data_IF_094306503647
#
_entry.id   IF_094306503647
#
_cell.length_a   1.000
_cell.length_b   1.000
_cell.length_c   1.000
_cell.angle_alpha   90.00
_cell.angle_beta   90.00
_cell.angle_gamma   90.00
#
_symmetry.space_group_name_H-M   'P 1'
#
loop_
_entity.id
_entity.type
_entity.pdbx_description
1 polymer ?
#
# COMPACT_ATOMS: atom_id res chain seq x y z
N UNK A 1 -24.01 32.50 -25.17
CA UNK A 1 -23.33 33.65 -26.31
C UNK A 1 -21.98 33.83 -26.47
N UNK A 2 -21.69 33.60 -27.61
CA UNK A 2 -19.96 33.32 -27.33
C UNK A 2 -19.69 34.69 -26.76
N UNK A 3 -18.83 34.53 -25.95
CA UNK A 3 -17.44 35.90 -25.70
C UNK A 3 -16.04 35.15 -26.89
N UNK A 4 -15.86 36.08 -27.74
CA UNK A 4 -14.62 36.08 -28.58
C UNK A 4 -13.90 36.18 -27.62
N UNK A 5 -12.85 34.95 -27.76
CA UNK A 5 -11.55 34.90 -27.14
C UNK A 5 -10.36 36.32 -27.51
N UNK A 6 -10.15 37.00 -27.31
CA UNK A 6 -9.23 37.74 -27.47
C UNK A 6 -8.29 37.84 -27.65
N UNK A 7 -7.34 36.78 -28.21
CA UNK A 7 -5.81 36.92 -28.91
C UNK A 7 -5.21 38.17 -28.13
N UNK A 8 -4.72 37.43 -27.05
CA UNK A 8 -3.40 38.40 -26.19
C UNK A 8 -2.35 37.53 -26.45
N UNK A 9 -1.68 38.72 -27.75
CA UNK A 9 0.01 38.12 -28.24
C UNK A 9 0.35 37.84 -27.24
N UNK A 10 0.76 37.10 -26.30
CA UNK A 10 1.57 36.84 -25.34
C UNK A 10 2.74 36.56 -26.01
N UNK A 11 3.67 38.09 -26.04
CA UNK A 11 5.34 37.89 -26.16
C UNK A 11 5.93 37.21 -25.54
N UNK A 12 6.27 35.99 -25.38
CA UNK A 12 7.45 35.43 -24.62
C UNK A 12 8.86 35.65 -24.67
N UNK A 13 9.91 35.62 -23.96
CA UNK A 13 10.71 35.80 -23.93
C UNK A 13 12.10 35.02 -24.55
N UNK A 14 11.30 33.20 -24.20
CA UNK A 14 12.39 32.58 -24.50
C UNK A 14 11.45 31.61 -25.28
N UNK A 15 12.70 30.77 -26.30
CA UNK A 15 11.93 30.28 -27.96
C UNK A 15 11.79 28.97 -26.70
N UNK A 16 10.53 28.19 -27.57
CA UNK A 16 10.00 27.03 -26.75
C UNK A 16 10.65 25.82 -27.14
N UNK A 17 10.58 24.72 -26.28
CA UNK A 17 11.16 23.47 -26.43
C UNK A 17 9.57 23.10 -26.62
N UNK A 18 9.89 22.55 -28.30
CA UNK A 18 8.89 21.39 -28.74
C UNK A 18 8.89 20.48 -28.52
N UNK A 19 8.03 19.82 -28.32
CA UNK A 19 7.65 18.06 -28.34
C UNK A 19 6.66 17.74 -29.70
N UNK A 20 7.01 16.95 -30.35
CA UNK A 20 6.41 16.89 -31.56
C UNK A 20 5.86 15.22 -31.44
N UNK A 21 4.74 14.64 -30.96
CA UNK A 21 4.09 13.33 -31.90
C UNK A 21 4.52 12.82 -33.12
N UNK A 22 5.17 11.45 -33.48
CA UNK A 22 4.25 11.32 -34.56
C UNK A 22 3.19 11.22 -35.06
N UNK A 23 2.67 12.08 -36.09
CA UNK A 23 1.16 12.19 -36.58
C UNK A 23 0.74 10.49 -36.89
N UNK A 24 1.58 9.56 -37.39
CA UNK A 24 1.21 8.59 -37.74
C UNK A 24 0.83 7.37 -36.91
N UNK A 25 1.14 7.56 -35.40
CA UNK A 25 1.02 7.22 -34.44
C UNK A 25 -0.11 7.44 -33.40
N UNK A 26 -0.36 9.00 -33.22
CA UNK A 26 -1.12 9.35 -32.51
C UNK A 26 -2.08 10.13 -32.59
N UNK A 27 -2.32 10.37 -33.88
CA UNK A 27 -3.36 10.96 -34.56
C UNK A 27 -3.82 12.84 -34.14
N UNK A 28 -2.78 13.43 -33.25
CA UNK A 28 -2.49 14.59 -32.74
C UNK A 28 -2.51 15.36 -33.83
N UNK A 29 -3.18 16.60 -34.07
CA UNK A 29 -2.47 17.40 -34.92
C UNK A 29 -2.50 18.93 -33.87
N UNK A 30 -1.28 18.39 -33.41
CA UNK A 30 -0.88 19.50 -32.73
C UNK A 30 0.56 19.19 -32.44
N UNK A 31 1.39 19.69 -31.80
CA UNK A 31 2.64 20.43 -30.99
C UNK A 31 2.82 20.70 -29.90
N UNK A 32 3.89 20.49 -28.46
CA UNK A 32 3.73 20.80 -27.43
C UNK A 32 4.68 21.47 -27.19
N UNK A 33 4.99 22.64 -26.83
CA UNK A 33 5.39 24.21 -26.88
C UNK A 33 5.36 24.29 -25.39
N UNK A 34 6.60 24.04 -24.55
CA UNK A 34 7.01 24.27 -23.17
C UNK A 34 8.31 25.59 -23.20
N UNK A 35 7.80 26.83 -22.85
CA UNK A 35 8.52 27.81 -22.42
C UNK A 35 9.03 27.65 -20.86
N UNK A 36 10.36 27.95 -20.98
CA UNK A 36 11.33 28.16 -20.00
C UNK A 36 10.85 29.10 -18.53
N UNK A 37 11.91 28.97 -17.72
CA UNK A 37 11.16 29.94 -16.31
C UNK A 37 10.89 31.36 -16.52
N UNK A 38 11.31 31.97 -17.12
CA UNK A 38 11.21 33.57 -17.47
C UNK A 38 9.64 33.53 -18.25
N UNK A 39 9.35 32.95 -18.73
CA UNK A 39 7.51 32.87 -19.19
C UNK A 39 6.67 32.22 -18.40
N UNK A 40 7.33 31.80 -17.38
CA UNK A 40 6.33 31.13 -16.14
C UNK A 40 6.00 30.11 -16.54
N UNK A 41 7.01 29.11 -17.05
CA UNK A 41 6.87 27.94 -17.77
C UNK A 41 5.88 27.38 -18.53
N UNK A 42 5.00 28.59 -18.97
CA UNK A 42 4.07 28.29 -20.28
C UNK A 42 4.29 27.45 -21.12
N UNK A 43 2.73 27.10 -21.23
CA UNK A 43 2.61 25.44 -22.26
C UNK A 43 1.05 25.96 -23.38
N UNK A 44 1.69 25.82 -24.39
CA UNK A 44 0.72 25.52 -25.25
C UNK A 44 0.59 24.53 -26.18
N UNK A 45 -0.35 23.85 -26.93
CA UNK A 45 -0.70 23.08 -28.10
C UNK A 45 -0.84 24.16 -28.90
N UNK A 46 0.48 23.86 -30.01
CA UNK A 46 0.33 25.06 -31.08
C UNK A 46 0.67 23.67 -32.22
N UNK A 47 -0.71 24.49 -33.30
CA UNK A 47 -1.20 23.89 -34.87
C UNK A 47 -0.76 23.83 -35.68
N UNK A 48 -1.02 23.46 -36.70
CA UNK A 48 -0.17 24.01 -38.05
C UNK A 48 -0.90 25.05 -38.76
N UNK A 49 -1.81 25.49 -38.58
CA UNK A 49 -2.48 26.60 -39.19
C UNK A 49 -2.20 27.64 -38.54
N UNK A 50 -1.18 27.99 -37.16
CA UNK A 50 -0.55 28.91 -36.35
C UNK A 50 -1.52 28.98 -35.40
N UNK A 51 -2.69 28.56 -35.14
CA UNK A 51 -3.71 28.61 -33.67
C UNK A 51 -2.39 28.04 -32.51
N UNK A 52 -2.67 28.58 -31.43
CA UNK A 52 -1.77 28.06 -30.11
C UNK A 52 -3.37 28.23 -28.66
N UNK A 53 -3.24 27.09 -28.40
CA UNK A 53 -4.13 26.80 -27.08
C UNK A 53 -3.58 26.79 -25.94
N UNK A 54 -3.42 27.73 -25.33
CA UNK A 54 -2.63 27.33 -23.71
C UNK A 54 -3.24 25.97 -22.71
N UNK A 55 -2.26 25.74 -22.52
CA UNK A 55 -2.23 24.07 -21.45
C UNK A 55 -2.45 25.28 -20.20
N UNK A 56 -3.95 25.01 -20.08
CA UNK A 56 -3.88 25.07 -18.29
C UNK A 56 -3.90 23.90 -17.43
N UNK A 57 -3.67 23.96 -16.44
CA UNK A 57 -3.58 22.36 -15.14
C UNK A 57 -2.34 21.83 -15.57
N UNK A 58 -2.43 20.33 -15.14
CA UNK A 58 -1.43 19.48 -15.49
C UNK A 58 -1.66 19.06 -17.08
N UNK A 59 -0.60 18.70 -17.32
CA UNK A 59 -0.14 18.04 -18.48
C UNK A 59 0.28 16.58 -18.63
N UNK A 60 0.30 15.93 -17.51
CA UNK A 60 0.51 14.54 -17.09
C UNK A 60 1.70 14.06 -17.51
N UNK A 61 3.16 15.32 -17.53
CA UNK A 61 4.14 14.81 -18.02
C UNK A 61 5.06 14.50 -16.62
N UNK A 62 5.89 14.15 -17.06
CA UNK A 62 7.35 13.85 -15.65
C UNK A 62 8.40 15.07 -15.85
N UNK A 63 9.15 15.53 -15.32
CA UNK A 63 10.21 16.53 -15.04
C UNK A 63 11.32 15.45 -16.24
N UNK A 64 11.29 14.20 -15.97
CA UNK A 64 12.51 13.50 -16.16
C UNK A 64 12.56 13.14 -18.12
N UNK A 65 10.53 13.24 -18.52
CA UNK A 65 10.64 13.21 -19.86
C UNK A 65 11.07 14.45 -20.33
N UNK A 66 10.46 15.35 -20.10
CA UNK A 66 10.91 17.09 -20.48
C UNK A 66 12.30 16.68 -20.72
N UNK A 67 13.25 16.37 -19.29
CA UNK A 67 14.74 16.72 -18.91
C UNK A 67 15.48 15.68 -20.56
N UNK A 68 14.60 14.68 -20.85
CA UNK A 68 15.19 13.83 -21.90
C UNK A 68 14.97 14.35 -23.44
N UNK A 69 14.45 15.52 -23.71
CA UNK A 69 13.71 15.98 -24.54
C UNK A 69 15.36 16.78 -25.06
N UNK A 70 15.52 16.95 -26.39
CA UNK A 70 16.11 18.70 -27.38
C UNK A 70 16.14 19.49 -26.80
N UNK A 71 16.84 20.00 -25.70
CA UNK A 71 16.78 21.45 -25.18
C UNK A 71 16.49 21.08 -23.75
N UNK A 72 15.96 19.79 -23.31
CA UNK A 72 15.01 19.77 -22.38
C UNK A 72 15.97 19.76 -20.76
N UNK A 73 17.55 19.87 -21.06
CA UNK A 73 18.35 20.60 -19.92
C UNK A 73 18.41 22.04 -19.63
N UNK A 74 18.30 22.52 -21.14
CA UNK A 74 18.45 24.14 -20.51
C UNK A 74 17.24 24.06 -20.23
N UNK A 75 15.94 23.68 -20.49
CA UNK A 75 14.83 24.18 -19.23
C UNK A 75 14.75 23.72 -18.40
N UNK A 76 15.42 22.68 -17.63
CA UNK A 76 15.58 22.44 -16.40
C UNK A 76 16.26 23.11 -15.88
N UNK A 77 17.45 23.42 -16.37
CA UNK A 77 18.50 24.96 -15.61
C UNK A 77 17.62 26.22 -15.93
N UNK A 78 17.19 26.48 -16.14
CA UNK A 78 16.44 27.69 -16.08
C UNK A 78 15.56 28.16 -15.24
N UNK A 79 14.97 26.78 -14.66
CA UNK A 79 14.32 27.05 -13.24
C UNK A 79 15.60 27.26 -11.64
N UNK A 80 14.92 27.68 -10.81
CA UNK A 80 15.68 28.07 -9.87
C UNK A 80 16.16 26.85 -9.14
N UNK A 81 17.54 26.80 -8.67
CA UNK A 81 18.10 25.84 -7.77
C UNK A 81 17.17 25.13 -6.54
N UNK A 82 16.82 23.88 -6.91
CA UNK A 82 16.23 23.26 -5.58
C UNK A 82 14.77 22.89 -5.98
N UNK A 83 14.19 23.79 -6.88
CA UNK A 83 13.01 23.99 -6.85
C UNK A 83 12.45 22.05 -8.07
N UNK A 84 13.38 22.04 -8.95
CA UNK A 84 13.13 20.94 -9.56
C UNK A 84 13.28 19.53 -8.61
N UNK A 85 14.29 19.93 -7.73
CA UNK A 85 14.20 18.90 -6.67
C UNK A 85 13.07 18.18 -5.98
N UNK A 86 12.63 19.28 -5.54
CA UNK A 86 11.20 19.66 -4.44
C UNK A 86 10.53 18.31 -5.59
N UNK A 87 10.41 19.23 -6.91
CA UNK A 87 8.99 19.06 -7.81
C UNK A 87 8.88 17.32 -8.38
N UNK A 88 10.31 16.62 -8.52
CA UNK A 88 10.46 15.23 -8.93
C UNK A 88 9.77 14.30 -8.32
N UNK A 89 9.75 14.34 -7.20
CA UNK A 89 8.97 13.45 -6.07
C UNK A 89 7.81 13.72 -6.64
N UNK A 90 6.91 13.97 -6.76
CA UNK A 90 5.29 14.17 -7.32
C UNK A 90 4.71 13.75 -8.63
N UNK A 91 5.88 12.96 -9.31
CA UNK A 91 4.81 12.14 -10.51
C UNK A 91 4.44 13.18 -11.60
N UNK A 92 3.43 12.92 -12.24
CA UNK A 92 2.02 13.73 -13.34
C UNK A 92 2.05 14.92 -13.10
N UNK A 93 2.39 15.36 -11.50
CA UNK A 93 1.98 17.09 -11.10
C UNK A 93 3.23 17.78 -10.99
N UNK A 94 4.53 17.18 -10.71
CA UNK A 94 5.47 17.85 -10.82
C UNK A 94 6.03 19.14 -11.92
N UNK A 95 5.75 19.08 -13.05
CA UNK A 95 5.51 20.34 -13.60
C UNK A 95 4.76 21.14 -14.12
N UNK A 96 3.31 20.84 -13.51
CA UNK A 96 2.41 21.73 -12.86
C UNK A 96 2.86 22.22 -11.81
N UNK A 97 3.14 21.58 -11.07
CA UNK A 97 3.56 22.08 -9.47
C UNK A 97 4.99 23.53 -9.73
N UNK A 98 5.47 23.51 -10.76
CA UNK A 98 6.80 24.00 -10.64
C UNK A 98 6.40 25.28 -11.67
N UNK A 99 4.80 25.03 -12.66
CA UNK A 99 4.59 26.15 -13.43
C UNK A 99 3.14 27.14 -12.16
N UNK A 100 3.14 26.51 -11.28
CA UNK A 100 2.12 27.65 -10.50
C UNK A 100 3.82 27.68 -9.42
N UNK A 101 4.20 27.54 -8.85
CA UNK A 101 5.89 28.45 -8.44
C UNK A 101 6.36 29.36 -9.23
N UNK A 102 6.16 29.09 -10.26
CA UNK A 102 6.59 30.25 -11.77
C UNK A 102 6.29 31.84 -11.28
N UNK A 103 4.48 31.26 -11.28
CA UNK A 103 3.76 31.92 -11.28
C UNK A 103 3.08 32.80 -9.74
N UNK A 104 3.44 32.16 -8.75
CA UNK A 104 3.55 32.58 -7.99
C UNK A 104 4.24 32.22 -6.67
N UNK A 105 4.70 33.52 -5.79
CA UNK A 105 5.67 33.68 -5.14
C UNK A 105 5.54 33.00 -3.52
N UNK A 106 4.17 32.82 -3.69
CA UNK A 106 3.22 31.50 -2.49
C UNK A 106 3.40 30.07 -2.40
N UNK A 107 3.35 29.88 -3.80
CA UNK A 107 3.27 28.57 -4.30
C UNK A 107 5.14 27.92 -4.29
N UNK A 108 5.78 29.23 -4.56
CA UNK A 108 7.25 29.10 -4.73
C UNK A 108 7.90 28.67 -3.33
N UNK A 109 7.35 29.23 -2.04
CA UNK A 109 7.87 29.33 -0.53
C UNK A 109 7.14 27.44 -0.36
N UNK A 110 5.77 27.66 -1.05
CA UNK A 110 5.28 25.85 -0.55
C UNK A 110 5.73 25.07 -1.45
N UNK A 111 6.38 25.32 -2.11
CA UNK A 111 6.95 24.04 -2.80
C UNK A 111 8.34 23.70 -2.12
N UNK A 112 9.32 25.09 -1.72
CA UNK A 112 10.53 24.74 -0.86
C UNK A 112 10.41 24.35 0.52
N UNK A 113 9.35 24.66 0.97
CA UNK A 113 9.07 24.50 2.19
C UNK A 113 8.29 22.94 3.21
N UNK A 114 7.03 22.90 2.20
CA UNK A 114 6.07 21.73 2.27
C UNK A 114 5.51 21.31 0.84
N UNK A 115 6.53 20.71 -0.18
CA UNK A 115 5.92 20.30 -1.02
C UNK A 115 4.54 19.18 -1.63
N UNK A 116 4.07 18.39 -0.47
CA UNK A 116 2.96 17.46 -0.08
C UNK A 116 1.76 18.19 -0.14
N UNK A 117 1.75 19.71 0.49
CA UNK A 117 0.70 20.50 0.50
C UNK A 117 0.37 20.98 -1.02
N UNK A 118 1.47 21.68 -1.58
CA UNK A 118 1.04 22.03 -2.93
C UNK A 118 0.94 21.22 -3.64
N UNK A 119 1.11 19.96 -3.69
CA UNK A 119 0.52 18.18 -4.53
C UNK A 119 -0.74 18.69 -4.57
N UNK A 120 -1.34 18.37 -3.17
CA UNK A 120 -3.07 18.30 -2.87
C UNK A 120 -3.78 19.26 -3.34
N UNK A 121 -3.46 20.19 -3.50
CA UNK A 121 -3.73 21.43 -4.10
C UNK A 121 -3.95 21.44 -5.32
N UNK A 122 -2.41 20.90 -6.52
CA UNK A 122 -2.64 20.94 -7.23
C UNK A 122 -2.93 19.64 -7.94
N UNK A 123 -3.61 18.38 -7.42
CA UNK A 123 -4.71 17.49 -7.79
C UNK A 123 -5.92 17.43 -6.83
N UNK A 124 -6.35 18.13 -6.64
CA UNK A 124 -7.46 18.33 -6.01
C UNK A 124 -8.08 19.26 -7.32
N UNK A 125 -7.53 20.75 -7.70
CA UNK A 125 -7.68 21.26 -9.02
C UNK A 125 -6.46 21.12 -9.99
N UNK A 126 -6.60 19.90 -10.70
CA UNK A 126 -5.73 19.29 -11.93
C UNK A 126 -5.78 20.49 -13.45
N UNK A 127 -7.14 20.98 -13.55
CA UNK A 127 -7.45 22.23 -14.34
C UNK A 127 -7.78 23.54 -14.50
N UNK A 128 -7.91 24.00 -13.26
CA UNK A 128 -8.03 24.61 -12.59
C UNK A 128 -7.08 25.85 -11.67
N UNK A 129 -6.47 26.51 -12.58
CA UNK A 129 -4.97 27.09 -12.60
C UNK A 129 -5.64 28.30 -11.30
N UNK A 130 -6.60 29.18 -11.40
CA UNK A 130 -6.83 30.13 -10.83
C UNK A 130 -7.42 29.57 -9.62
N UNK A 131 -8.10 28.81 -9.47
CA UNK A 131 -8.25 27.87 -7.92
C UNK A 131 -7.02 27.78 -7.53
N UNK A 132 -6.06 27.02 -8.04
CA UNK A 132 -4.68 26.51 -7.43
C UNK A 132 -4.24 27.95 -6.71
N UNK A 133 -3.96 29.02 -7.18
CA UNK A 133 -3.28 30.19 -7.35
C UNK A 133 -4.20 30.96 -6.01
N UNK A 134 -5.56 30.78 -6.05
CA UNK A 134 -6.21 31.57 -4.99
C UNK A 134 -6.01 30.78 -3.70
N UNK A 135 -5.50 29.56 -3.64
CA UNK A 135 -5.49 28.86 -2.52
C UNK A 135 -3.92 28.37 -2.14
N UNK A 136 -3.17 28.92 -3.00
CA UNK A 136 -1.81 29.09 -2.90
C UNK A 136 -1.07 30.30 -1.54
N UNK A 137 -2.39 31.60 -2.15
CA UNK A 137 -2.27 32.74 -1.09
C UNK A 137 -3.10 32.51 0.23
N UNK A 138 -3.75 31.42 0.89
CA UNK A 138 -4.02 31.50 2.10
C UNK A 138 -2.77 30.70 3.13
N UNK A 139 -3.08 30.86 4.73
CA UNK A 139 -2.57 29.98 5.34
C UNK A 139 -2.33 28.80 5.12
N UNK A 140 -1.25 27.94 5.38
CA UNK A 140 -0.98 26.61 4.90
C UNK A 140 -2.09 25.79 5.82
N UNK A 141 -2.44 26.01 7.30
CA UNK A 141 -3.77 25.19 7.60
C UNK A 141 -5.44 25.92 6.78
N UNK A 142 -5.21 27.19 6.57
CA UNK A 142 -6.37 27.49 5.64
C UNK A 142 -6.65 27.03 4.50
N UNK A 143 -5.51 26.57 3.56
CA UNK A 143 -5.29 25.12 2.86
C UNK A 143 -5.62 23.66 2.97
N UNK A 144 -5.69 23.15 4.05
CA UNK A 144 -6.22 22.26 4.69
C UNK A 144 -7.04 21.97 4.81
N UNK A 145 -7.91 23.63 5.75
CA UNK A 145 -9.50 23.76 6.01
C UNK A 145 -10.35 23.70 4.43
N UNK A 146 -9.71 24.33 3.36
CA UNK A 146 -10.12 24.37 1.98
C UNK A 146 -10.72 22.87 1.45
N UNK A 147 -8.96 21.93 1.85
CA UNK A 147 -9.47 20.86 0.85
C UNK A 147 -10.43 19.67 1.92
N UNK A 148 -11.17 20.14 2.49
CA UNK A 148 -11.72 18.97 3.72
C UNK A 148 -10.47 18.56 4.81
N UNK A 149 -9.69 18.77 4.88
CA UNK A 149 -8.38 17.87 5.54
C UNK A 149 -8.53 18.36 6.82
N UNK A 150 -7.92 17.96 7.95
CA UNK A 150 -7.45 18.19 9.53
C UNK A 150 -6.67 19.24 9.45
N UNK A 151 -7.21 20.25 9.57
CA UNK A 151 -6.38 21.74 9.85
C UNK A 151 -5.42 21.71 11.42
N UNK A 152 -4.21 21.19 11.69
CA UNK A 152 -3.33 21.76 12.38
C UNK A 152 -1.96 21.50 12.38
N UNK A 153 -1.44 22.10 12.80
CA UNK A 153 0.27 22.04 12.93
C UNK A 153 0.77 20.68 13.04
N UNK A 154 0.29 19.67 13.89
CA UNK A 154 0.70 18.46 13.57
C UNK A 154 0.06 17.69 12.57
N UNK A 155 -0.72 17.46 11.52
CA UNK A 155 -1.23 17.27 10.10
C UNK A 155 -0.21 17.88 9.29
N UNK A 156 0.11 19.38 9.32
CA UNK A 156 1.35 20.06 8.54
C UNK A 156 2.72 19.22 8.98
N UNK A 157 2.60 18.79 10.00
CA UNK A 157 4.24 17.91 10.19
C UNK A 157 4.03 16.40 10.15
N UNK A 158 2.98 16.10 9.69
CA UNK A 158 2.71 14.57 9.22
C UNK A 158 3.23 14.65 7.37
N UNK A 159 2.45 15.90 7.29
CA UNK A 159 2.90 16.03 5.29
C UNK A 159 4.68 15.68 5.13
N UNK A 160 5.07 17.09 6.15
CA UNK A 160 6.80 17.19 6.21
C UNK A 160 7.66 15.78 6.19
N UNK A 161 7.15 14.61 6.51
CA UNK A 161 7.66 13.66 7.49
C UNK A 161 7.47 12.50 6.02
N UNK A 162 6.29 12.62 4.68
CA UNK A 162 5.91 11.96 3.91
C UNK A 162 7.24 11.79 2.97
N UNK A 163 7.81 10.14 2.63
CA UNK A 163 8.69 10.35 2.15
C UNK A 163 8.29 8.88 0.81
N UNK A 164 7.63 9.69 -0.48
CA UNK A 164 7.03 8.97 -1.14
C UNK A 164 7.49 9.62 -2.75
N UNK A 165 7.43 8.64 -3.89
CA UNK A 165 7.45 9.32 -5.25
C UNK A 165 6.04 9.62 -5.70
N UNK A 166 5.13 9.33 -4.64
CA UNK A 166 3.90 9.66 -4.86
C UNK A 166 3.27 8.77 -7.25
N UNK A 167 4.15 7.99 -6.99
CA UNK A 167 3.93 7.18 -8.49
C UNK A 167 2.71 6.43 -8.92
N UNK A 168 1.18 6.15 -7.88
CA UNK A 168 0.46 6.04 -7.95
C UNK A 168 -0.55 6.63 -6.99
N UNK A 169 -1.72 6.56 -7.39
CA UNK A 169 -2.68 7.47 -7.17
C UNK A 169 -3.55 6.75 -5.58
N UNK A 170 -2.87 5.93 -5.26
CA UNK A 170 -3.46 4.56 -4.01
C UNK A 170 -2.67 5.59 -2.83
N UNK A 171 -1.32 6.32 -2.72
CA UNK A 171 -0.44 7.08 -2.09
C UNK A 171 -1.61 7.94 -1.40
N UNK A 172 -2.17 8.89 -2.21
CA UNK A 172 -2.99 10.18 -2.26
C UNK A 172 -4.35 9.97 -1.45
N UNK A 173 -4.91 8.65 -2.12
CA UNK A 173 -6.08 8.71 -1.11
C UNK A 173 -5.48 7.83 0.08
N UNK A 174 -4.56 7.13 0.71
CA UNK A 174 -4.48 6.91 1.51
C UNK A 174 -3.78 8.71 2.68
N UNK A 175 -3.43 9.17 2.39
CA UNK A 175 -3.02 10.73 2.60
C UNK A 175 -4.47 11.37 3.58
N UNK A 176 -5.30 11.41 2.29
CA UNK A 176 -6.90 11.75 2.52
C UNK A 176 -7.35 10.94 3.56
N UNK A 177 -7.50 9.95 3.96
CA UNK A 177 -8.09 9.19 4.65
C UNK A 177 -7.27 9.47 5.71
N UNK A 178 -5.89 9.44 5.91
CA UNK A 178 -5.01 9.52 7.52
C UNK A 178 -5.18 11.25 7.96
N UNK A 179 -5.67 12.09 6.60
CA UNK A 179 -6.13 13.96 7.45
C UNK A 179 -7.77 13.58 7.33
N UNK A 180 -8.44 12.69 7.56
CA UNK A 180 -9.50 13.02 7.98
C UNK A 180 -9.85 13.67 9.04
N UNK A 181 -10.88 14.59 8.99
CA UNK A 181 -10.80 15.65 9.93
C UNK A 181 -11.43 15.03 11.21
N UNK A 182 -12.33 13.83 11.45
CA UNK A 182 -12.74 13.31 12.39
C UNK A 182 -12.12 12.19 12.81
N UNK A 183 -11.34 11.26 12.21
CA UNK A 183 -10.56 10.60 12.78
C UNK A 183 -9.49 10.66 12.98
N UNK A 184 -8.49 11.81 12.34
CA UNK A 184 -7.05 12.07 12.28
C UNK A 184 -6.17 11.18 12.68
N UNK A 185 -6.14 10.00 11.98
CA UNK A 185 -5.45 9.04 11.97
C UNK A 185 -4.06 9.02 12.11
N UNK A 186 -3.45 10.02 10.77
CA UNK A 186 -2.25 10.59 10.91
C UNK A 186 -1.33 10.65 12.27
N UNK A 187 -2.26 10.73 13.41
CA UNK A 187 -1.48 10.98 15.08
C UNK A 187 -0.92 9.39 15.05
N UNK A 188 -1.26 8.41 14.43
CA UNK A 188 -0.73 7.14 14.63
C UNK A 188 0.81 7.03 14.27
N UNK A 189 0.91 8.14 13.18
CA UNK A 189 2.70 8.04 12.64
C UNK A 189 3.41 9.14 13.41
N UNK A 190 3.14 9.44 14.83
CA UNK A 190 3.76 10.71 15.39
C UNK A 190 5.41 9.80 15.92
N UNK A 191 5.25 9.02 16.21
CA UNK A 191 6.60 8.54 16.71
C UNK A 191 7.76 8.05 15.50
N UNK A 192 7.40 8.20 13.37
CA UNK A 192 8.21 8.20 12.62
C UNK A 192 9.09 8.95 12.43
N UNK A 193 9.95 9.36 12.31
CA UNK A 193 10.62 9.91 11.48
C UNK A 193 10.49 10.46 10.44
N UNK A 194 10.53 9.80 9.29
CA UNK A 194 10.16 9.21 8.25
C UNK A 194 8.71 8.19 8.00
N UNK A 195 7.82 8.83 6.82
CA UNK A 195 6.77 7.81 6.62
C UNK A 195 6.90 7.51 5.19
N UNK A 196 7.67 6.25 4.61
CA UNK A 196 7.27 5.91 3.73
C UNK A 196 6.56 5.16 2.95
N UNK A 197 6.55 4.76 1.85
CA UNK A 197 5.55 3.83 1.83
C UNK A 197 5.18 2.36 1.81
N UNK A 198 6.24 1.93 2.72
CA UNK A 198 5.88 0.83 3.78
C UNK A 198 5.73 0.93 5.06
N UNK A 199 5.51 2.34 5.69
CA UNK A 199 4.91 2.98 6.89
C UNK A 199 3.52 2.56 6.56
N UNK A 200 3.04 2.88 5.54
CA UNK A 200 1.44 3.33 4.96
C UNK A 200 1.13 2.17 4.73
N UNK A 201 1.94 1.30 4.23
CA UNK A 201 1.26 -0.29 4.08
C UNK A 201 1.37 -1.33 5.59
N UNK A 202 1.53 -0.60 6.42
CA UNK A 202 1.48 -1.41 7.77
C UNK A 202 0.72 -0.83 8.09
N UNK A 203 0.10 0.22 7.78
CA UNK A 203 -1.24 0.79 8.50
C UNK A 203 -2.01 0.15 8.11
N UNK A 204 -2.64 -0.03 6.60
CA UNK A 204 -3.26 -0.79 5.74
C UNK A 204 -3.81 -2.05 6.25
N UNK A 205 -2.96 -2.80 6.92
CA UNK A 205 -2.74 -4.13 7.02
C UNK A 205 -2.73 -3.94 8.12
N UNK A 206 -2.09 -3.38 9.56
CA UNK A 206 -2.40 -3.53 11.30
C UNK A 206 -2.16 -2.28 11.33
N UNK A 207 -3.54 -1.55 11.19
CA UNK A 207 -3.97 -0.17 11.60
C UNK A 207 -3.43 -0.13 13.43
N UNK A 208 -3.63 -1.25 13.99
CA UNK A 208 -3.17 -1.26 15.31
C UNK A 208 -2.37 -1.25 15.65
N UNK A 209 -1.18 -1.44 15.11
CA UNK A 209 -0.02 -1.69 15.28
C UNK A 209 0.88 -0.46 14.65
N UNK A 210 0.54 0.57 13.99
CA UNK A 210 0.73 1.76 13.72
C UNK A 210 1.27 2.82 14.89
N UNK A 211 2.65 3.05 15.00
CA UNK A 211 3.10 3.79 15.88
C UNK A 211 3.96 3.10 17.30
N UNK A 212 2.99 1.70 17.15
CA UNK A 212 3.55 0.82 18.24
C UNK A 212 5.72 0.82 18.28
N UNK A 213 5.71 0.10 19.05
CA UNK A 213 7.49 -0.58 19.21
C UNK A 213 7.44 -1.98 17.95
N UNK A 214 6.44 -2.71 17.76
CA UNK A 214 6.07 -3.55 17.03
C UNK A 214 6.24 -3.26 15.60
N UNK A 215 5.29 -2.07 15.32
CA UNK A 215 4.89 -1.59 14.08
C UNK A 215 6.04 -0.51 13.62
N UNK A 216 6.88 0.03 14.50
CA UNK A 216 8.37 0.57 14.25
C UNK A 216 9.13 -0.07 13.92
N UNK A 217 9.23 -1.69 14.24
CA UNK A 217 10.28 -2.32 14.45
C UNK A 217 10.48 -2.82 12.58
N UNK A 218 9.01 -3.08 12.15
CA UNK A 218 8.44 -4.25 11.20
C UNK A 218 8.75 -2.82 9.85
N UNK A 219 8.76 -1.44 10.16
CA UNK A 219 9.52 -0.47 9.46
C UNK A 219 10.67 -0.23 8.85
N UNK A 220 11.51 -0.83 9.82
CA UNK A 220 12.98 -0.62 9.99
C UNK A 220 13.95 -1.97 9.60
N UNK A 221 12.97 -2.99 9.67
CA UNK A 221 13.92 -4.63 9.18
C UNK A 221 13.87 -4.82 8.23
N UNK A 222 14.38 -5.51 7.49
CA UNK A 222 14.60 -6.35 6.25
C UNK A 222 13.86 -6.82 5.77
N UNK A 223 13.13 -7.46 4.50
CA UNK A 223 12.24 -8.05 3.94
C UNK A 223 11.89 -9.48 4.54
N UNK A 224 13.25 -9.98 4.69
CA UNK A 224 13.00 -11.58 5.02
C UNK A 224 11.96 -11.45 6.67
N UNK A 225 13.22 -10.73 7.60
CA UNK A 225 12.29 -10.51 8.92
C UNK A 225 11.12 -9.94 9.28
N UNK A 226 10.34 -8.76 8.12
CA UNK A 226 8.82 -8.67 7.71
C UNK A 226 8.42 -9.92 7.34
N UNK A 227 8.86 -10.63 6.33
CA UNK A 227 7.94 -12.31 6.16
C UNK A 227 7.68 -13.21 7.09
N UNK A 228 8.85 -13.32 7.91
CA UNK A 228 8.52 -14.04 9.37
C UNK A 228 7.56 -13.52 10.39
N UNK A 229 7.50 -12.01 10.89
CA UNK A 229 6.70 -11.15 11.50
C UNK A 229 4.96 -11.68 10.61
N UNK A 230 4.99 -11.31 9.53
CA UNK A 230 3.94 -11.54 9.16
C UNK A 230 3.11 -12.40 8.83
N UNK A 231 3.79 -13.36 9.11
CA UNK A 231 3.68 -14.88 9.09
C UNK A 231 2.71 -15.19 10.21
N UNK A 232 3.46 -15.18 11.57
CA UNK A 232 2.79 -15.19 12.43
C UNK A 232 2.06 -14.32 13.23
N UNK A 233 1.86 -13.16 12.73
CA UNK A 233 1.03 -12.10 13.30
C UNK A 233 -0.13 -11.82 13.28
N UNK A 234 -1.22 -12.77 12.19
CA UNK A 234 -2.11 -12.79 12.03
C UNK A 234 -2.93 -13.97 13.31
N UNK A 235 -1.69 -15.00 13.85
CA UNK A 235 -2.00 -15.89 14.45
C UNK A 235 -1.94 -15.64 16.22
N UNK A 236 -0.58 -14.52 16.56
CA UNK A 236 -0.99 -13.57 17.70
C UNK A 236 -2.11 -13.01 17.46
N UNK A 237 -3.00 -12.66 16.98
CA UNK A 237 -4.24 -11.77 17.18
C UNK A 237 -5.30 -12.71 17.49
N UNK A 238 -5.02 -14.42 16.24
CA UNK A 238 -6.35 -15.26 16.61
C UNK A 238 -6.20 -16.30 18.05
N UNK A 239 -4.75 -16.03 18.74
CA UNK A 239 -4.41 -16.80 19.62
C UNK A 239 -4.80 -16.05 20.97
N UNK A 240 -4.60 -14.75 21.05
CA UNK A 240 -4.98 -13.50 22.13
C UNK A 240 -6.20 -13.54 21.93
N UNK A 241 -6.98 -13.81 21.40
CA UNK A 241 -9.03 -14.38 21.68
C UNK A 241 -9.19 -15.17 22.39
N UNK A 242 -8.44 -16.54 21.68
CA UNK A 242 -8.62 -17.72 22.61
C UNK A 242 -7.93 -18.04 23.82
N UNK A 243 -6.96 -17.02 23.89
CA UNK A 243 -6.47 -17.34 25.92
C UNK A 243 -7.22 -16.63 26.95
N UNK A 244 -8.12 -15.91 26.34
CA UNK A 244 -8.61 -14.48 26.86
C UNK A 244 -8.20 -13.93 27.91
N UNK A 245 -7.18 -13.41 27.42
CA UNK A 245 -6.43 -12.87 27.82
C UNK A 245 -6.93 -11.34 27.75
N UNK A 246 -7.15 -10.72 28.88
CA UNK A 246 -7.58 -9.20 28.99
C UNK A 246 -6.52 -8.05 28.40
N UNK A 247 -5.16 -8.50 28.79
CA UNK A 247 -4.86 -7.29 28.38
C UNK A 247 -3.62 -7.90 27.16
N UNK A 248 -3.67 -8.62 26.02
CA UNK A 248 -3.40 -9.15 25.16
C UNK A 248 -3.45 -8.62 24.23
N UNK A 249 -4.16 -6.51 23.39
CA UNK A 249 -3.79 -5.78 22.64
C UNK A 249 -2.50 -5.59 23.22
N UNK A 250 -2.52 -4.87 24.76
CA UNK A 250 -1.53 -4.32 25.27
C UNK A 250 -0.01 -5.01 25.04
N UNK A 251 -0.33 -6.44 25.67
CA UNK A 251 1.42 -7.33 25.07
C UNK A 251 1.35 -7.01 24.01
N UNK A 252 0.66 -7.34 22.87
CA UNK A 252 0.90 -7.25 21.41
C UNK A 252 1.48 -5.87 21.14
N UNK A 253 0.97 -4.63 21.73
CA UNK A 253 1.45 -3.44 21.61
C UNK A 253 3.04 -3.47 22.33
N UNK A 254 2.91 -4.43 22.97
CA UNK A 254 4.58 -3.62 23.85
C UNK A 254 5.65 -4.87 23.48
N UNK A 255 5.39 -5.47 22.36
CA UNK A 255 6.48 -6.37 21.45
C UNK A 255 7.31 -5.58 21.22
N UNK A 256 8.77 -5.47 20.93
CA UNK A 256 10.07 -4.82 20.26
C UNK A 256 10.29 -5.49 19.31
N UNK A 257 10.44 -6.38 19.35
CA UNK A 257 11.73 -6.98 18.12
C UNK A 257 10.37 -8.75 17.62
N UNK A 258 11.05 -9.58 16.33
CA UNK A 258 10.39 -10.46 15.92
C UNK A 258 10.77 -11.48 17.21
N UNK A 259 11.51 -11.86 18.25
CA UNK A 259 11.90 -12.80 19.03
C UNK A 259 10.80 -12.51 19.96
N UNK A 260 10.59 -11.29 20.44
CA UNK A 260 9.65 -11.24 21.29
C UNK A 260 7.81 -11.55 21.07
N UNK A 261 7.70 -11.38 19.54
CA UNK A 261 6.17 -11.97 19.20
C UNK A 261 6.24 -13.38 19.27
N UNK A 262 7.19 -13.89 18.49
CA UNK A 262 7.77 -15.16 18.49
C UNK A 262 7.66 -16.52 20.56
N UNK A 263 8.04 -15.24 20.97
CA UNK A 263 7.96 -15.84 22.20
C UNK A 263 6.58 -15.63 22.97
N UNK A 264 6.11 -14.61 22.69
CA UNK A 264 4.45 -14.45 22.93
C UNK A 264 3.62 -15.36 22.47
N UNK A 265 4.15 -15.13 21.09
CA UNK A 265 3.27 -16.52 20.34
C UNK A 265 3.14 -17.89 20.97
N UNK A 266 4.59 -18.21 21.41
CA UNK A 266 4.92 -19.79 22.00
C UNK A 266 4.25 -20.21 23.13
N UNK A 267 3.87 -19.18 24.01
CA UNK A 267 3.41 -18.95 25.46
C UNK A 267 2.09 -18.68 25.09
N UNK A 268 1.14 -17.82 24.02
CA UNK A 268 -0.30 -18.47 23.84
C UNK A 268 -0.60 -20.04 23.34
N UNK A 269 0.24 -20.30 22.11
CA UNK A 269 0.01 -21.69 21.83
C UNK A 269 0.13 -22.56 22.96
N UNK A 270 0.83 -22.45 24.20
CA UNK A 270 0.48 -23.49 25.37
C UNK A 270 -0.65 -22.99 26.63
N UNK A 271 -0.65 -21.76 26.44
CA UNK A 271 -1.58 -21.61 27.62
C UNK A 271 -3.04 -21.82 26.75
N UNK A 272 -3.84 -21.66 25.39
CA UNK A 272 -4.73 -22.14 25.04
C UNK A 272 -5.17 -23.36 25.43
N UNK A 273 -4.51 -24.55 25.46
CA UNK A 273 -4.19 -25.66 26.01
C UNK A 273 -5.33 -26.04 26.95
N UNK A 274 -4.78 -25.30 28.17
CA UNK A 274 -5.46 -25.20 29.22
C UNK A 274 -6.48 -24.42 29.46
N UNK A 275 -7.12 -24.06 28.46
CA UNK A 275 -8.52 -23.16 28.37
C UNK A 275 -9.57 -24.29 27.68
N UNK A 276 -10.73 -24.42 28.07
CA UNK A 276 -12.05 -24.90 27.53
C UNK A 276 -12.31 -23.96 26.26
N UNK A 277 -12.26 -23.62 25.11
CA UNK A 277 -12.18 -22.93 24.56
C UNK A 277 -13.32 -23.26 23.26
N UNK A 278 -14.36 -23.51 23.18
CA UNK A 278 -15.04 -23.54 22.22
C UNK A 278 -15.31 -22.13 21.23
N UNK A 279 -15.19 -22.36 19.54
CA UNK A 279 -15.13 -21.17 19.15
C UNK A 279 -16.67 -20.54 18.62
N UNK A 280 -17.74 -21.22 18.42
CA UNK A 280 -18.69 -20.79 18.32
C UNK A 280 -19.66 -22.04 18.11
N UNK A 281 -21.07 -22.36 17.89
CA UNK A 281 -22.25 -23.52 17.90
C UNK A 281 -21.51 -24.15 16.66
N UNK A 282 -20.82 -23.91 15.94
CA UNK A 282 -20.67 -24.76 14.50
C UNK A 282 -19.31 -26.14 15.11
N UNK A 283 -18.68 -25.83 16.28
CA UNK A 283 -17.63 -26.35 16.82
C UNK A 283 -18.05 -27.98 16.57
N UNK A 284 -19.15 -28.50 16.66
CA UNK A 284 -19.52 -29.72 16.54
C UNK A 284 -20.01 -29.91 15.05
N UNK A 285 -20.18 -29.30 14.33
CA UNK A 285 -20.02 -29.60 12.74
C UNK A 285 -19.10 -30.19 12.32
N UNK A 286 -19.05 -31.74 11.36
CA UNK A 286 -18.19 -32.03 10.69
C UNK A 286 -17.49 -31.05 9.66
N UNK A 287 -16.08 -31.05 9.04
CA UNK A 287 -15.67 -30.37 8.33
C UNK A 287 -16.04 -31.16 6.60
N UNK A 288 -15.90 -30.44 5.16
CA UNK A 288 -16.14 -30.73 3.90
C UNK A 288 -14.56 -30.98 3.81
N UNK A 289 -14.58 -31.87 3.66
CA UNK A 289 -13.23 -32.46 2.90
C UNK A 289 -13.27 -32.99 1.43
N UNK A 290 -13.24 -32.17 0.42
CA UNK A 290 -13.11 -32.07 -0.86
C UNK A 290 -11.87 -32.90 -1.14
N UNK A 291 -10.54 -33.93 -0.56
CA UNK A 291 -9.74 -34.35 -0.70
C UNK A 291 -10.07 -35.63 0.51
N UNK A 292 -10.20 -36.97 0.18
CA UNK A 292 -9.80 -37.82 1.33
C UNK A 292 -8.44 -38.69 2.50
N UNK A 293 -7.57 -37.96 1.08
CA UNK A 293 -6.07 -38.04 1.39
C UNK A 293 -5.88 -39.34 1.15
N UNK A 294 -4.74 -40.16 1.82
CA UNK A 294 -4.35 -41.97 1.83
C UNK A 294 -4.10 -42.30 3.03
N UNK A 295 -3.48 -43.58 3.03
CA UNK A 295 -3.05 -44.17 4.47
C UNK A 295 -2.16 -43.49 5.26
N UNK A 296 -1.29 -42.33 4.43
CA UNK A 296 -0.12 -41.72 4.83
C UNK A 296 -0.51 -40.07 5.40
N UNK A 297 -1.51 -39.62 4.83
CA UNK A 297 -2.29 -38.41 4.58
C UNK A 297 -4.04 -38.22 5.26
N UNK A 298 -4.17 -37.77 6.14
CA UNK A 298 -5.12 -38.17 6.65
C UNK A 298 -6.37 -36.83 7.04
N UNK A 299 -7.46 -36.32 6.41
CA UNK A 299 -7.75 -35.28 6.87
C UNK A 299 -8.62 -34.99 8.26
N UNK A 300 -8.05 -34.08 8.84
CA UNK A 300 -8.81 -33.30 10.00
C UNK A 300 -10.38 -33.49 9.99
N UNK A 301 -11.31 -34.49 10.54
CA UNK A 301 -12.51 -33.71 10.32
C UNK A 301 -13.65 -33.15 11.04
N UNK A 302 -13.36 -32.40 12.41
CA UNK A 302 -14.15 -32.12 12.89
C UNK A 302 -13.09 -30.77 14.20
N UNK A 303 -13.68 -30.18 14.92
CA UNK A 303 -12.93 -29.34 15.81
C UNK A 303 -12.13 -30.08 16.63
N UNK A 304 -12.82 -31.35 17.28
CA UNK A 304 -12.59 -32.19 18.36
C UNK A 304 -10.28 -32.36 17.87
N UNK A 305 -10.80 -33.12 16.76
CA UNK A 305 -9.17 -33.48 16.56
C UNK A 305 -8.76 -32.48 15.61
N UNK A 306 -8.71 -31.01 15.20
CA UNK A 306 -8.27 -29.92 15.17
C UNK A 306 -7.65 -29.68 16.18
N UNK A 307 -8.00 -29.53 17.67
CA UNK A 307 -7.92 -28.96 18.96
C UNK A 307 -6.87 -30.06 19.09
N UNK A 308 -7.37 -31.45 18.99
CA UNK A 308 -6.37 -32.66 19.38
C UNK A 308 -5.16 -32.45 18.53
N UNK A 309 -4.69 -32.44 17.60
CA UNK A 309 -3.93 -31.97 16.59
C UNK A 309 -2.83 -30.82 17.35
N UNK A 310 -3.45 -29.57 17.33
CA UNK A 310 -3.17 -28.85 18.01
C UNK A 310 -1.97 -29.09 18.49
N UNK A 311 -2.76 -29.59 20.01
CA UNK A 311 -1.97 -30.27 21.60
C UNK A 311 -0.98 -31.13 21.31
N UNK A 312 -1.23 -32.03 20.33
CA UNK A 312 0.02 -32.89 19.71
C UNK A 312 0.88 -32.48 19.27
N UNK A 313 1.05 -31.78 18.22
CA UNK A 313 1.85 -30.85 17.45
C UNK A 313 2.77 -29.55 18.56
N UNK A 314 1.83 -29.45 19.26
CA UNK A 314 1.99 -27.96 20.04
C UNK A 314 2.54 -27.28 18.99
N UNK A 315 1.26 -26.90 18.04
CA UNK A 315 1.19 -25.82 17.27
C UNK A 315 -0.45 -24.77 17.21
N UNK A 316 -0.48 -23.75 16.74
CA UNK A 316 -1.54 -23.23 16.41
C UNK A 316 -2.71 -23.90 15.77
N UNK A 317 -2.83 -24.72 15.18
CA UNK A 317 -3.79 -25.01 14.16
C UNK A 317 -5.30 -25.09 14.43
N UNK A 318 -5.66 -24.93 15.86
CA UNK A 318 -6.56 -24.84 16.33
C UNK A 318 -7.28 -23.18 15.87
N UNK A 319 -6.48 -22.34 15.76
CA UNK A 319 -7.41 -21.01 15.38
C UNK A 319 -7.55 -21.00 14.07
N UNK A 320 -7.83 -21.65 12.77
CA UNK A 320 -8.02 -22.24 11.54
C UNK A 320 -9.39 -22.54 11.45
N UNK A 321 -9.41 -23.07 12.54
CA UNK A 321 -11.06 -23.69 13.07
C UNK A 321 -12.81 -22.87 11.59
N UNK A 322 -12.69 -21.21 12.20
CA UNK A 322 -13.63 -20.63 11.28
C UNK A 322 -13.48 -21.16 9.87
N UNK A 323 -11.99 -20.53 9.47
CA UNK A 323 -11.72 -20.86 7.95
C UNK A 323 -12.33 -22.51 7.48
N UNK A 324 -11.66 -23.11 8.29
CA UNK A 324 -12.09 -24.59 7.73
C UNK A 324 -14.02 -24.92 7.86
N UNK A 325 -14.74 -24.52 8.21
CA UNK A 325 -16.11 -24.19 8.39
C UNK A 325 -16.49 -23.36 7.01
N UNK A 326 -16.02 -22.54 7.08
CA UNK A 326 -16.32 -21.65 5.64
C UNK A 326 -16.06 -22.28 4.28
N UNK A 327 -15.26 -23.50 4.17
CA UNK A 327 -14.61 -23.99 3.15
C UNK A 327 -13.01 -23.47 2.51
N UNK A 328 -12.88 -22.12 3.42
CA UNK A 328 -11.22 -21.69 2.64
C UNK A 328 -10.29 -22.12 3.31
N UNK A 329 -10.58 -23.18 4.24
CA UNK A 329 -8.98 -23.45 4.61
C UNK A 329 -8.95 -25.15 4.63
N UNK A 330 -8.37 -25.77 4.25
CA UNK A 330 -8.42 -27.68 5.27
C UNK A 330 -7.02 -28.05 6.03
N UNK A 331 -7.27 -29.13 6.68
CA UNK A 331 -6.10 -29.01 7.21
C UNK A 331 -6.14 -31.02 7.33
N UNK A 332 -5.11 -31.42 7.45
CA UNK A 332 -4.53 -32.81 7.12
C UNK A 332 -3.30 -33.12 8.12
N UNK A 333 -3.51 -34.22 8.42
CA UNK A 333 -2.30 -35.01 9.16
C UNK A 333 -1.04 -35.55 8.44
N UNK A 334 -0.10 -35.56 8.64
CA UNK A 334 0.73 -36.37 7.44
C UNK A 334 1.51 -37.62 8.06
N UNK A 335 1.80 -38.71 8.50
CA UNK A 335 2.14 -40.01 9.53
C UNK A 335 4.09 -39.81 8.77
N UNK A 336 4.37 -40.28 7.73
CA UNK A 336 5.41 -40.33 7.29
C UNK A 336 5.25 -39.96 5.67
N UNK A 337 7.08 -39.31 5.51
CA UNK A 337 8.00 -39.81 6.34
C UNK A 337 8.35 -39.31 7.50
N UNK A 338 7.85 -38.58 7.70
CA UNK A 338 7.66 -37.14 9.13
C UNK A 338 6.22 -36.97 9.65
N UNK A 339 6.16 -36.91 10.72
CA UNK A 339 4.51 -35.83 11.43
C UNK A 339 4.47 -35.11 11.04
N UNK A 340 3.46 -34.84 10.06
CA UNK A 340 3.47 -33.21 10.29
C UNK A 340 2.20 -32.90 9.73
N UNK A 341 1.61 -31.71 10.16
CA UNK A 341 0.54 -30.71 9.81
C UNK A 341 0.44 -30.05 8.59
N UNK A 342 -0.48 -30.41 7.28
CA UNK A 342 -0.63 -29.33 6.36
C UNK A 342 -2.00 -28.36 6.19
N UNK A 343 -2.06 -27.58 5.79
CA UNK A 343 -2.85 -26.55 5.97
C UNK A 343 -3.04 -26.03 4.49
N UNK A 344 -4.21 -26.21 3.91
CA UNK A 344 -4.32 -25.69 2.72
C UNK A 344 -5.05 -24.48 2.69
N UNK A 345 -4.80 -23.44 1.73
CA UNK A 345 -5.45 -22.52 1.52
C UNK A 345 -6.78 -22.79 0.15
N UNK A 346 -7.48 -22.39 -0.09
CA UNK A 346 -8.02 -21.98 -1.10
C UNK A 346 -8.05 -20.57 -1.72
N UNK A 347 -7.77 -21.02 -3.12
CA UNK A 347 -7.71 -20.07 -4.29
C UNK A 347 -9.52 -19.18 -4.30
N UNK A 348 -8.99 -17.80 -4.68
CA UNK A 348 -10.16 -17.00 -5.17
C UNK A 348 -9.23 -15.97 -6.43
N UNK A 349 -10.22 -15.90 -7.43
CA UNK A 349 -10.25 -15.21 -8.52
C UNK A 349 -9.83 -14.06 -8.26
N UNK A 350 -9.52 -13.01 -9.32
CA UNK A 350 -9.65 -11.56 -9.75
C UNK A 350 -10.99 -11.13 -9.02
N UNK A 351 -11.99 -11.61 -9.91
CA UNK A 351 -13.45 -11.15 -9.68
C UNK A 351 -14.05 -11.63 -7.98
N UNK A 352 -13.42 -12.15 -7.11
CA UNK A 352 -13.70 -12.62 -6.08
C UNK A 352 -14.66 -13.66 -5.83
N UNK A 353 -14.79 -14.56 -6.97
CA UNK A 353 -15.00 -15.83 -7.32
C UNK A 353 -14.23 -17.07 -6.33
N UNK A 354 -15.46 -17.42 -6.14
CA UNK A 354 -14.49 -19.02 -5.28
C UNK A 354 -13.30 -20.20 -6.74
N UNK A 355 -12.52 -20.59 -6.21
CA UNK A 355 -11.70 -21.62 -7.38
C UNK A 355 -12.02 -22.76 -6.32
N UNK A 356 -12.28 -23.68 -7.25
CA UNK A 356 -12.20 -24.99 -6.85
C UNK A 356 -10.98 -25.73 -6.62
N UNK A 357 -9.45 -24.57 -6.42
CA UNK A 357 -7.67 -24.86 -6.53
C UNK A 357 -7.84 -24.76 -5.11
N UNK A 358 -7.13 -25.66 -4.10
CA UNK A 358 -5.87 -25.30 -3.27
C UNK A 358 -4.59 -25.22 -3.11
N UNK A 359 -3.73 -24.15 -2.67
CA UNK A 359 -2.55 -24.25 -2.32
C UNK A 359 -2.24 -24.63 -1.01
N UNK A 360 -0.73 -25.19 -0.66
CA UNK A 360 0.08 -25.11 0.33
C UNK A 360 0.26 -23.52 1.07
N UNK A 361 -0.70 -23.39 2.32
CA UNK A 361 -0.14 -22.40 2.80
C UNK A 361 1.02 -22.82 3.63
N UNK A 362 1.06 -23.86 5.04
CA UNK A 362 2.06 -24.70 5.73
C UNK A 362 1.88 -25.63 5.97
N UNK A 363 3.55 -26.04 6.01
CA UNK A 363 2.94 -27.75 5.90
C UNK A 363 4.46 -27.16 7.57
N UNK A 364 3.78 -28.34 8.61
CA UNK A 364 4.46 -27.73 10.13
C UNK A 364 5.13 -29.17 10.98
N UNK A 365 5.69 -29.10 11.09
CA UNK A 365 6.38 -30.21 12.30
C UNK A 365 5.87 -30.12 13.11
N UNK A 366 6.62 -31.12 14.41
CA UNK A 366 6.32 -30.73 15.79
C UNK A 366 6.80 -29.31 16.63
N UNK A 367 6.03 -28.20 17.27
CA UNK A 367 6.30 -26.89 17.64
C UNK A 367 7.08 -26.14 16.26
N UNK A 368 5.87 -26.24 15.32
CA UNK A 368 6.09 -25.46 14.02
C UNK A 368 7.71 -24.98 13.38
N UNK A 369 7.78 -26.68 13.63
CA UNK A 369 9.26 -26.54 12.75
C UNK A 369 9.36 -27.33 11.01
N UNK A 370 10.38 -26.36 10.30
CA UNK A 370 10.39 -26.51 8.98
C UNK A 370 10.53 -28.12 8.86
N UNK A 371 9.25 -28.65 8.10
CA UNK A 371 9.39 -30.15 8.18
C UNK A 371 11.07 -30.61 6.69
N UNK A 372 11.25 -31.73 6.73
CA UNK A 372 12.71 -32.58 6.05
C UNK A 372 11.88 -32.15 3.97
N UNK A 373 13.04 -32.21 3.40
CA UNK A 373 12.54 -31.98 2.44
C UNK A 373 11.87 -33.58 1.77
N UNK A 374 12.42 -34.69 1.93
CA UNK A 374 11.36 -35.88 1.92
C UNK A 374 10.12 -35.91 1.91
N UNK A 375 9.80 -34.90 3.24
CA UNK A 375 8.61 -34.81 3.87
C UNK A 375 7.72 -33.85 2.60
N UNK A 376 8.41 -32.62 1.88
CA UNK A 376 7.87 -31.58 1.45
C UNK A 376 7.36 -32.33 0.08
N UNK A 377 8.56 -33.13 -0.63
CA UNK A 377 8.35 -34.19 -1.50
C UNK A 377 6.88 -34.84 -1.81
N UNK A 378 6.77 -35.24 -0.37
CA UNK A 378 5.81 -36.59 -0.34
C UNK A 378 4.35 -35.54 -0.57
N UNK A 379 4.41 -34.56 0.50
CA UNK A 379 3.22 -33.63 0.74
C UNK A 379 2.75 -32.85 -1.06
N UNK A 380 3.92 -32.92 -2.09
CA UNK A 380 3.41 -32.10 -3.16
C UNK A 380 3.30 -33.04 -4.22
N UNK A 381 3.73 -33.90 -4.20
CA UNK A 381 3.60 -35.57 -5.11
C UNK A 381 1.84 -36.08 -4.74
N UNK A 382 1.54 -35.61 -3.01
CA UNK A 382 0.28 -36.02 -3.18
C UNK A 382 -0.94 -35.08 -3.65
N UNK A 383 -0.24 -33.78 -3.46
CA UNK A 383 -1.46 -33.03 -4.52
C UNK A 383 -1.01 -32.70 -5.64
N UNK A 384 -0.05 -33.04 -6.52
CA UNK A 384 -0.24 -33.28 -7.65
C UNK A 384 -1.32 -34.40 -8.21
N UNK A 385 -0.94 -35.68 -7.72
CA UNK A 385 -1.75 -36.60 -7.58
C UNK A 385 -3.36 -36.49 -7.59
N UNK A 386 -3.85 -35.46 -6.81
CA UNK A 386 -5.24 -34.74 -6.43
C UNK A 386 -5.43 -34.11 -7.94
N UNK A 387 -4.83 -33.40 -8.62
CA UNK A 387 -4.78 -32.51 -9.91
C UNK A 387 -4.93 -33.13 -10.93
N UNK A 388 -4.55 -34.57 -10.69
CA UNK A 388 -4.57 -35.07 -11.77
C UNK A 388 -5.62 -36.23 -12.05
N UNK A 389 -6.28 -36.26 -10.63
CA UNK A 389 -7.85 -37.26 -10.44
C UNK A 389 -8.86 -36.55 -10.58
N UNK A 390 -9.30 -35.05 -11.05
CA UNK A 390 -10.52 -34.74 -11.80
C UNK A 390 -10.99 -35.41 -13.06
N UNK A 391 -12.24 -35.63 -12.42
CA UNK A 391 -12.86 -36.47 -14.20
C UNK A 391 -13.31 -35.23 -15.12
#
# INVERSE_FOLDING_TARGET
>A
MLACCAEREEFHHSAPLVLSFDEALTFFPFQLEFYDWHDCLAMYRAYPDGHREPLEGSCSFYIEHIESLEGGKAWVDSIPTGLVEKARGYAEFGVYMLKIAALSQKARELLLQRPTLLYLVCEQYPLDQDEVLALCELGQREILTQLGLASSRSALRFLDRIESDFSTRSIVIIIHRLLDPELMSFQLFKHYKTITNLTLQIYLQWPTLTGTPLGRHIAQTNQRERFQINQILSDVFQLAYRVLDVDSIKRIHAVTSYEELRALHDRWVVAQHSINFVPDANSNKPYVIPFEGNNNIVPIRDYQELEQEGIEQNHCVAIYHNRIIKGEYLVYKMFMPERVTIGLKRHYFVNGRVSGTYTVDQIQARNNRMPSSETLEAVYGWLDSMKSAKP
#
